data_IF_317774918769
#
_entry.id   IF_317774918769
#
_cell.length_a   1.000
_cell.length_b   1.000
_cell.length_c   1.000
_cell.angle_alpha   90.00
_cell.angle_beta   90.00
_cell.angle_gamma   90.00
#
_symmetry.space_group_name_H-M   'P 1'
#
loop_
_entity.id
_entity.type
_entity.pdbx_description
1 polymer ?
#
# COMPACT_ATOMS: atom_id res chain seq x y z
N UNK A 1 7.82 2.99 27.07
CA UNK A 1 7.49 1.51 25.45
C UNK A 1 6.45 2.52 24.71
N UNK A 2 6.80 2.89 23.24
CA UNK A 2 5.84 3.55 22.62
C UNK A 2 4.85 2.63 21.83
N UNK A 3 4.96 1.74 21.87
CA UNK A 3 4.53 0.44 21.02
C UNK A 3 3.74 -0.54 22.16
N UNK A 4 2.73 -0.96 21.68
CA UNK A 4 2.13 -2.19 22.17
C UNK A 4 1.88 -3.17 20.90
N UNK A 5 1.53 -4.58 21.50
CA UNK A 5 1.68 -5.77 20.86
C UNK A 5 1.31 -5.95 19.61
N UNK A 6 2.45 -6.69 19.04
CA UNK A 6 2.64 -6.67 17.54
C UNK A 6 1.17 -7.28 17.13
N UNK A 7 0.72 -6.82 15.65
CA UNK A 7 -0.35 -7.89 14.94
C UNK A 7 0.56 -8.57 14.29
N UNK A 8 1.93 -8.60 14.02
CA UNK A 8 2.80 -9.38 12.88
C UNK A 8 3.83 -9.95 13.84
N UNK A 9 4.12 -11.32 13.88
CA UNK A 9 5.80 -11.77 13.61
C UNK A 9 6.43 -11.07 12.87
N UNK A 10 8.09 -11.44 13.19
CA UNK A 10 8.51 -11.23 12.13
C UNK A 10 8.99 -12.16 10.99
N UNK A 11 8.15 -13.35 11.16
CA UNK A 11 7.81 -14.64 10.02
C UNK A 11 6.58 -14.17 8.97
N UNK A 12 6.35 -13.54 9.77
CA UNK A 12 4.63 -13.82 9.29
C UNK A 12 4.67 -12.96 8.24
N UNK A 13 5.12 -11.64 8.05
CA UNK A 13 5.29 -10.66 6.72
C UNK A 13 6.29 -10.94 5.19
N UNK A 14 7.59 -11.54 6.05
CA UNK A 14 7.94 -12.20 4.65
C UNK A 14 7.47 -13.27 3.83
N UNK A 15 6.61 -14.25 4.94
CA UNK A 15 5.84 -15.44 4.34
C UNK A 15 4.37 -15.51 3.75
N UNK A 16 4.03 -13.79 3.91
CA UNK A 16 2.45 -13.37 3.32
C UNK A 16 2.97 -12.68 2.19
N UNK A 17 4.01 -12.08 2.10
CA UNK A 17 5.00 -11.91 1.08
C UNK A 17 5.14 -12.15 -0.26
N UNK A 18 5.89 -14.08 -0.03
CA UNK A 18 6.26 -15.00 -0.71
C UNK A 18 4.75 -15.53 -1.26
N UNK A 19 3.59 -15.49 -0.56
CA UNK A 19 2.74 -16.06 -0.73
C UNK A 19 1.61 -15.08 -1.66
N UNK A 20 1.97 -13.85 -1.84
CA UNK A 20 1.30 -12.92 -2.69
C UNK A 20 1.98 -12.99 -4.30
N UNK A 21 3.50 -13.11 -3.67
CA UNK A 21 4.68 -12.44 -4.67
C UNK A 21 3.93 -13.85 -5.30
N UNK A 22 3.82 -14.99 -5.18
CA UNK A 22 3.52 -16.32 -6.01
C UNK A 22 2.23 -16.42 -6.72
N UNK A 23 1.06 -15.42 -6.20
CA UNK A 23 0.13 -15.66 -7.05
C UNK A 23 -0.11 -14.85 -7.76
N UNK A 24 0.47 -13.43 -7.52
CA UNK A 24 0.73 -12.42 -8.48
C UNK A 24 1.61 -13.10 -9.94
N UNK A 25 2.56 -13.77 -9.22
CA UNK A 25 3.56 -14.20 -11.16
C UNK A 25 2.69 -15.33 -11.49
N UNK A 26 1.52 -16.33 -10.77
CA UNK A 26 0.76 -17.29 -11.64
C UNK A 26 -0.31 -16.56 -12.41
N UNK A 27 -0.77 -15.28 -11.79
CA UNK A 27 -2.00 -14.51 -12.56
C UNK A 27 -1.66 -13.82 -13.75
N UNK A 28 -0.11 -12.95 -13.62
CA UNK A 28 0.35 -12.16 -14.44
C UNK A 28 1.74 -13.12 -15.61
N UNK A 29 1.45 -14.52 -15.65
CA UNK A 29 2.01 -15.37 -16.35
C UNK A 29 2.63 -15.02 -17.79
N UNK A 30 3.83 -15.15 -18.20
CA UNK A 30 4.33 -14.30 -19.43
C UNK A 30 3.99 -12.87 -19.77
N UNK A 31 2.83 -12.17 -18.68
CA UNK A 31 2.98 -10.81 -19.22
C UNK A 31 3.66 -10.03 -18.03
N UNK A 32 4.01 -8.41 -18.39
CA UNK A 32 5.01 -7.88 -17.91
C UNK A 32 4.21 -6.51 -17.34
N UNK A 33 4.76 -6.16 -15.75
CA UNK A 33 3.74 -5.63 -14.68
C UNK A 33 4.78 -4.50 -15.00
N UNK A 34 4.08 -3.48 -14.96
CA UNK A 34 4.61 -2.09 -14.02
C UNK A 34 4.20 -1.95 -12.83
N UNK A 35 4.82 -2.57 -11.73
CA UNK A 35 4.00 -2.36 -10.10
C UNK A 35 4.40 -0.56 -10.08
N UNK A 36 3.30 -0.28 -9.37
CA UNK A 36 3.64 1.16 -8.73
C UNK A 36 3.26 1.23 -7.33
N UNK A 37 4.58 2.32 -6.68
CA UNK A 37 4.67 2.13 -5.47
C UNK A 37 3.97 3.66 -4.99
N UNK A 38 3.40 3.31 -3.93
CA UNK A 38 2.72 4.79 -3.61
C UNK A 38 3.56 5.34 -2.15
N UNK A 39 4.68 6.55 -2.43
CA UNK A 39 5.21 6.65 -1.58
C UNK A 39 4.76 7.66 -0.40
N UNK A 40 5.47 7.82 1.16
CA UNK A 40 6.49 6.69 1.32
C UNK A 40 6.38 5.60 2.12
N UNK A 41 5.38 5.03 2.32
CA UNK A 41 4.75 4.01 3.28
C UNK A 41 4.73 2.25 2.29
N UNK A 42 4.82 2.74 1.23
CA UNK A 42 5.25 1.55 0.52
C UNK A 42 5.98 0.66 0.10
N UNK A 43 7.49 1.50 0.42
CA UNK A 43 8.57 1.06 -0.06
C UNK A 43 9.00 -0.52 0.24
N UNK A 44 8.59 -0.51 1.92
CA UNK A 44 9.44 -1.90 2.10
C UNK A 44 8.99 -2.89 1.76
N UNK A 45 7.14 -2.83 1.57
CA UNK A 45 6.39 -3.92 0.97
C UNK A 45 6.76 -3.84 -0.96
N UNK A 46 7.03 -2.92 -1.06
CA UNK A 46 7.31 -2.58 -3.01
C UNK A 46 8.54 -3.36 -3.12
N UNK A 47 9.23 -2.90 -2.50
CA UNK A 47 11.07 -3.35 -2.63
C UNK A 47 11.13 -5.37 -1.77
N UNK A 48 10.49 -5.73 -1.17
CA UNK A 48 10.52 -7.20 -0.77
C UNK A 48 9.19 -7.99 -1.43
N UNK A 49 8.40 -7.46 -1.91
CA UNK A 49 7.25 -7.72 -3.02
C UNK A 49 8.27 -8.27 -4.11
N UNK A 50 9.10 -7.48 -4.54
CA UNK A 50 10.05 -7.38 -6.25
C UNK A 50 10.56 -8.20 -5.94
N UNK A 51 11.50 -8.68 -4.82
CA UNK A 51 12.49 -9.25 -4.80
C UNK A 51 11.81 -11.04 -4.17
N UNK A 52 10.76 -11.07 -4.32
CA UNK A 52 9.79 -12.42 -4.18
C UNK A 52 9.36 -12.45 -5.33
N UNK A 53 8.93 -11.89 -6.79
CA UNK A 53 8.44 -12.16 -7.46
C UNK A 53 9.45 -12.75 -8.56
N UNK A 54 9.16 -13.86 -9.51
CA UNK A 54 9.53 -14.10 -10.92
C UNK A 54 9.51 -13.25 -11.89
N UNK A 55 8.41 -13.15 -12.00
CA UNK A 55 7.84 -11.98 -12.92
C UNK A 55 8.66 -11.29 -13.73
N UNK A 56 9.05 -10.79 -14.75
CA UNK A 56 9.32 -9.62 -15.56
C UNK A 56 8.22 -8.26 -15.51
N UNK A 57 9.22 -7.18 -14.16
CA UNK A 57 8.35 -6.49 -14.10
C UNK A 57 9.10 -4.46 -13.97
N UNK A 58 8.71 -3.89 -14.33
CA UNK A 58 9.39 -2.69 -13.94
C UNK A 58 9.03 -1.55 -12.80
N UNK A 59 8.95 -0.45 -11.85
CA UNK A 59 8.42 0.24 -11.68
C UNK A 59 8.68 1.39 -11.44
N UNK A 60 7.58 2.22 -10.90
CA UNK A 60 7.15 3.83 -11.02
C UNK A 60 6.63 3.72 -9.54
N UNK A 61 6.73 5.26 -9.45
CA UNK A 61 6.36 5.12 -8.07
C UNK A 61 5.35 6.88 -8.13
N UNK A 62 4.06 6.93 -7.28
CA UNK A 62 3.76 8.11 -6.71
C UNK A 62 3.73 8.76 -5.62
N UNK A 63 3.44 10.02 -5.62
CA UNK A 63 3.36 10.54 -3.93
C UNK A 63 2.18 11.32 -4.05
N UNK A 64 1.07 11.43 -2.90
CA UNK A 64 0.07 12.11 -2.84
C UNK A 64 -0.30 12.47 -1.18
N UNK A 65 -0.66 13.60 -1.63
CA UNK A 65 -0.80 14.20 0.00
C UNK A 65 -2.58 14.77 0.09
N UNK A 66 -3.11 13.95 1.11
CA UNK A 66 -5.11 14.26 1.36
C UNK A 66 -4.62 15.58 1.35
N UNK A 67 -6.01 16.52 1.56
CA UNK A 67 -5.59 17.85 1.67
C UNK A 67 -6.72 17.87 2.54
N UNK A 68 -6.59 18.53 4.42
CA UNK A 68 -7.11 19.04 5.36
C UNK A 68 -5.96 18.28 6.58
N UNK A 69 -6.04 19.29 7.17
CA UNK A 69 -5.23 19.20 8.64
C UNK A 69 -6.34 19.11 9.67
N UNK A 70 -6.01 17.59 9.72
CA UNK A 70 -7.38 17.30 11.32
C UNK A 70 -7.54 15.60 10.23
N UNK A 71 -8.45 14.83 11.56
CA UNK A 71 -8.87 13.76 11.46
C UNK A 71 -10.11 13.55 10.09
N UNK A 72 -9.95 14.70 9.46
CA UNK A 72 -10.97 14.37 8.60
C UNK A 72 -10.80 14.29 6.87
N UNK A 73 -10.46 13.63 6.53
CA UNK A 73 -9.95 13.88 5.01
C UNK A 73 -11.23 14.65 4.41
N UNK A 74 -10.78 15.69 3.76
CA UNK A 74 -12.04 16.05 2.69
C UNK A 74 -12.29 15.66 1.23
N UNK A 75 -11.43 14.15 0.75
CA UNK A 75 -11.72 13.81 -0.11
C UNK A 75 -10.66 14.24 -0.92
N UNK A 76 -10.07 15.51 -1.32
CA UNK A 76 -8.99 16.29 -1.91
C UNK A 76 -8.10 15.46 -1.95
N UNK A 77 -7.22 15.24 -2.83
CA UNK A 77 -5.87 14.73 -2.67
C UNK A 77 -5.04 15.22 -3.58
N UNK A 78 -4.00 15.59 -3.79
CA UNK A 78 -2.97 16.36 -4.31
C UNK A 78 -1.81 15.14 -5.10
N UNK A 79 -1.96 15.35 -6.44
CA UNK A 79 -0.49 14.44 -6.51
C UNK A 79 0.75 15.15 -6.23
N UNK A 80 2.16 15.14 -5.59
CA UNK A 80 2.98 15.29 -5.21
C UNK A 80 4.06 15.13 -6.40
N UNK A 81 4.19 13.64 -7.02
CA UNK A 81 5.08 13.02 -7.74
C UNK A 81 3.81 12.39 -8.80
N UNK A 82 4.33 12.09 -10.05
CA UNK A 82 3.31 11.09 -10.67
C UNK A 82 3.91 10.45 -11.58
N UNK A 83 4.12 9.58 -11.91
CA UNK A 83 4.68 8.66 -12.82
C UNK A 83 5.50 9.62 -13.83
N UNK A 84 6.94 8.70 -13.83
CA UNK A 84 7.27 8.80 -14.91
C UNK A 84 7.23 8.09 -16.18
N UNK A 85 6.61 6.95 -16.20
CA UNK A 85 6.74 6.17 -17.33
C UNK A 85 5.08 6.37 -17.93
N UNK A 86 5.05 5.93 -19.31
CA UNK A 86 3.44 6.11 -19.41
C UNK A 86 2.78 4.76 -19.53
N UNK A 87 1.58 4.75 -19.45
CA UNK A 87 1.11 3.79 -18.95
C UNK A 87 0.30 3.16 -19.87
N UNK A 88 -0.45 3.83 -20.70
CA UNK A 88 -1.48 3.35 -21.94
C UNK A 88 -1.19 1.97 -22.79
N UNK A 89 -1.70 0.88 -22.21
CA UNK A 89 -2.02 -0.35 -22.81
C UNK A 89 -0.92 -1.29 -21.78
N UNK A 90 -0.77 -0.73 -20.73
CA UNK A 90 0.28 -1.28 -20.04
C UNK A 90 -0.77 -1.97 -18.58
N UNK A 91 -0.34 -3.34 -17.94
CA UNK A 91 -0.53 -3.74 -16.96
C UNK A 91 -0.03 -3.43 -15.66
N UNK A 92 -1.04 -2.40 -14.89
CA UNK A 92 -0.60 -2.09 -13.68
C UNK A 92 -0.95 -2.11 -12.19
N UNK A 93 0.35 -2.91 -11.36
CA UNK A 93 0.12 -3.15 -10.04
C UNK A 93 0.08 -2.04 -9.19
N UNK A 94 -0.77 -1.56 -8.58
CA UNK A 94 -0.46 -0.32 -7.42
C UNK A 94 -0.49 -1.44 -5.99
N UNK A 95 0.99 -1.11 -5.70
CA UNK A 95 1.21 -1.62 -3.96
C UNK A 95 0.93 -0.65 -2.96
N UNK A 96 0.28 -1.12 -2.19
CA UNK A 96 0.08 0.06 -0.79
C UNK A 96 0.51 -0.50 0.09
N UNK A 97 1.11 0.01 1.16
CA UNK A 97 1.66 -0.46 2.38
C UNK A 97 0.25 -0.24 3.20
N UNK A 98 -0.71 0.55 3.08
CA UNK A 98 -1.99 -0.28 4.01
C UNK A 98 -3.30 0.66 3.16
N UNK A 99 -4.63 0.06 3.03
CA UNK A 99 -5.84 0.61 3.20
C UNK A 99 -6.58 1.20 4.38
N UNK A 100 -6.43 1.97 4.76
CA UNK A 100 -7.76 2.46 5.84
C UNK A 100 -8.92 3.06 5.37
N UNK A 101 -9.23 4.35 4.96
CA UNK A 101 -11.00 4.86 4.47
C UNK A 101 -10.80 3.79 3.02
N UNK A 102 -10.05 4.36 2.36
CA UNK A 102 -10.00 3.90 0.89
C UNK A 102 -9.72 5.44 -0.25
N UNK A 103 -10.16 6.47 0.74
CA UNK A 103 -10.51 7.12 -0.41
C UNK A 103 -9.13 7.94 -1.73
N UNK A 104 -8.05 7.88 -0.94
CA UNK A 104 -6.28 8.55 -1.89
C UNK A 104 -6.78 7.37 -2.88
N UNK A 105 -6.40 5.87 -2.65
CA UNK A 105 -6.64 5.05 -3.38
C UNK A 105 -7.55 5.03 -4.77
N UNK A 106 -8.71 5.18 -3.60
CA UNK A 106 -9.71 5.67 -4.95
C UNK A 106 -9.60 6.46 -6.04
N UNK A 107 -9.19 7.50 -5.68
CA UNK A 107 -8.48 8.94 -6.43
C UNK A 107 -7.63 8.52 -7.50
N UNK A 108 -6.43 7.52 -6.69
CA UNK A 108 -5.38 7.03 -7.81
C UNK A 108 -5.71 6.14 -8.65
N UNK A 109 -6.51 5.33 -8.44
CA UNK A 109 -7.45 4.61 -9.55
C UNK A 109 -7.77 5.32 -10.73
N UNK A 110 -8.67 6.17 -10.14
CA UNK A 110 -9.55 6.58 -11.27
C UNK A 110 -8.60 7.51 -12.05
N UNK A 111 -8.07 8.17 -11.70
CA UNK A 111 -6.79 9.15 -12.21
C UNK A 111 -5.91 7.99 -12.84
N UNK A 112 -5.25 7.22 -12.68
CA UNK A 112 -4.61 5.73 -13.52
C UNK A 112 -5.34 5.45 -14.56
N UNK A 113 -6.49 5.56 -14.75
CA UNK A 113 -8.06 4.57 -15.31
C UNK A 113 -8.10 5.86 -16.55
N UNK A 114 -7.76 7.26 -16.17
CA UNK A 114 -8.10 8.15 -17.14
C UNK A 114 -6.92 7.80 -18.79
N UNK A 115 -5.82 7.01 -17.81
CA UNK A 115 -4.28 7.33 -18.85
C UNK A 115 -4.17 5.87 -19.55
N UNK A 116 -5.68 5.20 -20.08
CA UNK A 116 -5.84 3.91 -20.60
C UNK A 116 -4.64 2.80 -20.48
N UNK A 117 -4.80 2.23 -19.13
CA UNK A 117 -3.80 0.96 -19.13
C UNK A 117 -4.72 -0.10 -19.62
N UNK A 118 -3.70 -1.27 -20.05
CA UNK A 118 -4.77 -2.70 -19.68
C UNK A 118 -5.49 -3.12 -19.08
N UNK A 119 -5.05 -3.54 -17.69
CA UNK A 119 -5.52 -3.59 -16.37
C UNK A 119 -4.72 -2.51 -15.24
N UNK A 120 -5.76 -2.32 -13.84
CA UNK A 120 -5.24 -2.10 -13.00
C UNK A 120 -5.47 -3.29 -11.87
N UNK A 121 -4.90 -3.38 -10.94
CA UNK A 121 -5.00 -4.24 -10.23
C UNK A 121 -4.62 -3.69 -8.75
N UNK A 122 -4.49 -4.02 -7.52
CA UNK A 122 -4.47 -3.84 -6.19
C UNK A 122 -3.37 -5.04 -5.33
N UNK A 123 -2.31 -4.51 -4.76
CA UNK A 123 -2.37 -5.28 -3.57
C UNK A 123 -1.70 -4.52 -2.58
N UNK A 124 -2.34 -4.93 -1.30
CA UNK A 124 -1.70 -3.67 0.04
C UNK A 124 -1.82 -5.36 0.78
N UNK A 125 -0.55 -4.67 1.65
CA UNK A 125 0.26 -5.21 2.51
C UNK A 125 -0.82 -5.68 4.08
N UNK A 126 -1.57 -4.56 4.23
CA UNK A 126 -2.36 -4.70 5.51
C UNK A 126 -3.97 -3.72 5.18
N UNK A 127 -5.01 -4.08 5.42
CA UNK A 127 -6.26 -3.86 5.14
C UNK A 127 -6.78 -3.57 6.54
N UNK A 128 -7.83 -2.27 6.43
CA UNK A 128 -8.31 -2.28 7.62
C UNK A 128 -9.91 -2.06 7.27
N UNK A 129 -10.52 -3.28 7.03
CA UNK A 129 -12.10 -3.80 6.67
C UNK A 129 -12.92 -2.67 7.44
N UNK A 130 -12.94 -2.77 8.90
CA UNK A 130 -13.86 -1.87 9.46
C UNK A 130 -14.01 -0.09 9.15
N UNK A 131 -12.54 0.14 8.53
CA UNK A 131 -12.31 1.72 8.34
C UNK A 131 -12.45 1.98 6.56
N UNK A 132 -12.76 1.13 6.02
CA UNK A 132 -13.12 1.15 4.77
C UNK A 132 -14.56 1.70 4.22
N UNK A 133 -14.17 2.61 3.44
CA UNK A 133 -15.60 4.00 3.35
C UNK A 133 -15.95 4.05 1.99
N UNK A 134 -14.56 3.96 0.88
CA UNK A 134 -14.93 3.67 -0.45
C UNK A 134 -14.20 2.33 -1.18
N UNK A 135 -15.68 1.49 -1.44
CA UNK A 135 -15.67 0.00 -2.24
C UNK A 135 -14.35 0.25 -3.04
N UNK A 136 -13.44 -0.40 -2.78
CA UNK A 136 -12.40 -1.03 -3.48
C UNK A 136 -12.07 -2.28 -3.82
N UNK A 137 -12.06 -2.82 -5.35
CA UNK A 137 -11.53 -4.36 -5.62
C UNK A 137 -10.39 -4.55 -5.18
N UNK A 138 -9.56 -5.27 -4.04
CA UNK A 138 -8.41 -5.34 -3.80
C UNK A 138 -8.01 -6.59 -4.17
N UNK A 139 -7.58 -7.14 -4.78
CA UNK A 139 -7.03 -8.20 -5.54
C UNK A 139 -6.11 -9.12 -4.38
N UNK A 140 -4.79 -8.48 -4.15
CA UNK A 140 -3.68 -9.02 -3.06
C UNK A 140 -4.09 -8.76 -1.94
N UNK A 141 -4.20 -9.32 -0.99
CA UNK A 141 -4.39 -8.32 0.75
C UNK A 141 -3.09 -9.33 1.99
N UNK A 142 -2.70 -8.73 2.32
CA UNK A 142 -1.37 -9.66 3.18
C UNK A 142 -2.35 -9.80 4.46
N UNK A 143 -2.69 -8.71 4.70
CA UNK A 143 -3.19 -9.06 6.11
C UNK A 143 -4.75 -8.47 6.30
N UNK A 144 -5.57 -8.75 7.08
CA UNK A 144 -6.92 -7.44 7.56
C UNK A 144 -6.39 -7.65 8.81
N UNK A 145 -6.51 -5.99 9.78
CA UNK A 145 -6.10 -5.68 10.99
C UNK A 145 -7.29 -5.11 11.88
N UNK A 146 -7.51 -5.40 12.71
CA UNK A 146 -8.37 -3.83 13.31
C UNK A 146 -8.25 -2.63 13.09
N UNK A 147 -9.16 -1.71 12.80
CA UNK A 147 -9.18 -0.24 13.03
C UNK A 147 -8.03 0.35 14.44
N UNK A 148 -6.90 0.17 14.39
CA UNK A 148 -6.32 0.66 15.57
C UNK A 148 -5.25 1.23 14.53
N UNK A 149 -4.39 2.50 15.06
CA UNK A 149 -3.29 2.72 14.61
C UNK A 149 -1.43 2.10 14.83
N UNK A 150 -1.27 2.02 13.73
CA UNK A 150 0.02 0.94 13.30
C UNK A 150 0.94 1.65 12.70
N UNK A 151 1.80 1.12 13.43
CA UNK A 151 3.25 1.81 12.78
C UNK A 151 3.94 0.54 12.41
N UNK A 152 5.22 0.62 11.82
CA UNK A 152 6.09 -0.15 11.33
C UNK A 152 6.00 -0.66 9.70
N UNK A 153 6.98 -1.78 9.48
CA UNK A 153 7.56 -2.28 8.07
C UNK A 153 6.88 -0.87 7.11
N UNK A 154 7.12 -0.25 6.89
CA UNK A 154 6.78 0.96 6.13
C UNK A 154 5.62 2.24 6.78
N UNK A 155 5.21 2.18 7.40
CA UNK A 155 4.19 2.68 8.11
C UNK A 155 4.71 3.91 9.33
N UNK A 156 3.85 5.21 9.73
CA UNK A 156 4.71 5.51 10.62
C UNK A 156 3.79 6.56 11.32
N UNK A 157 4.27 7.28 12.40
CA UNK A 157 4.28 8.13 13.39
C UNK A 157 4.92 9.43 13.28
N UNK A 158 4.41 10.73 12.69
CA UNK A 158 5.57 12.22 12.49
C UNK A 158 6.01 11.31 11.94
N UNK A 159 6.57 10.83 10.97
CA UNK A 159 7.82 10.41 10.07
C UNK A 159 8.73 9.35 11.13
N UNK A 160 8.26 8.66 11.78
CA UNK A 160 8.96 7.99 12.88
C UNK A 160 8.28 6.74 12.51
N UNK A 161 9.20 5.23 12.83
CA UNK A 161 8.88 4.37 13.30
C UNK A 161 8.78 3.06 11.68
N UNK A 162 9.17 3.85 10.41
CA UNK A 162 8.77 3.15 8.93
C UNK A 162 9.67 1.77 9.36
N UNK A 163 10.97 2.04 9.99
CA UNK A 163 12.41 0.56 9.58
C UNK A 163 12.08 -0.17 10.82
N UNK A 164 11.04 -0.05 11.37
CA UNK A 164 10.53 -1.71 12.03
C UNK A 164 10.46 -2.48 10.66
N UNK A 165 10.57 -3.89 11.40
CA UNK A 165 10.72 -4.87 11.14
C UNK A 165 9.31 -6.22 10.49
N UNK A 166 8.55 -4.88 11.94
CA UNK A 166 7.20 -5.98 12.59
C UNK A 166 6.05 -4.62 12.41
N UNK A 167 5.32 -5.10 12.68
CA UNK A 167 3.78 -3.80 12.60
C UNK A 167 3.68 -3.77 14.07
N UNK A 168 3.41 -3.12 14.75
CA UNK A 168 2.74 -2.89 15.81
C UNK A 168 1.74 -1.76 15.66
N UNK A 169 0.81 -1.96 16.96
CA UNK A 169 0.24 -0.59 17.45
C UNK A 169 0.83 0.72 17.96
N UNK A 170 0.45 1.84 17.71
CA UNK A 170 0.80 2.47 18.34
C UNK A 170 0.21 2.75 19.58
N UNK A 171 1.28 2.98 20.97
CA UNK A 171 -0.15 3.35 22.29
C UNK A 171 -0.79 4.44 22.55
N UNK A 172 -2.17 4.55 22.90
CA UNK A 172 -3.04 5.52 22.68
C UNK A 172 -2.23 6.75 23.10
N UNK A 173 -1.70 6.98 24.08
CA UNK A 173 -1.23 8.00 24.96
C UNK A 173 -0.03 8.62 23.85
N UNK A 174 0.41 8.25 22.49
CA UNK A 174 1.36 9.02 22.05
C UNK A 174 0.75 9.23 21.06
N UNK A 175 -0.21 9.48 20.20
CA UNK A 175 -1.25 9.72 19.12
C UNK A 175 -2.64 11.11 19.95
N UNK A 176 -3.11 10.31 20.85
CA UNK A 176 -4.64 10.95 21.22
C UNK A 176 -3.84 12.38 22.47
N UNK A 177 -2.82 13.02 22.22
CA UNK A 177 -2.64 14.38 23.38
C UNK A 177 -3.78 15.49 22.50
#
# INVERSE_FOLDING_TARGET
>A
RAAAPLHTTPQQVPTRLRDAAAHIDADYAGREILMVGVLNGAVMTMADLCRAMTSHMSMDWMAVSSYGAGTKSSGVVRILKDLTKDIDGRDILIVEDIIDTGLTLSYLVQNLRSRNPNSIEIMAMFRKPEAVTCPLDVKYVGFDIPNEFVVGYGLDYADKYRNLTDVATLAPHVYKS
#
